data_IF_666313637836
#
_entry.id   IF_666313637836
#
_cell.length_a   1.000
_cell.length_b   1.000
_cell.length_c   1.000
_cell.angle_alpha   90.00
_cell.angle_beta   90.00
_cell.angle_gamma   90.00
#
_symmetry.space_group_name_H-M   'P 1'
#
loop_
_entity.id
_entity.type
_entity.pdbx_description
1 polymer ?
#
# COMPACT_ATOMS: atom_id res chain seq x y z
N UNK A 1 39.33 14.09 5.78
CA UNK A 1 37.89 12.82 6.17
C UNK A 1 36.77 13.22 6.63
N UNK A 2 35.76 13.31 5.80
CA UNK A 2 34.66 14.55 5.81
C UNK A 2 33.32 13.21 6.60
N UNK A 3 33.33 13.37 7.57
CA UNK A 3 31.90 12.80 8.11
C UNK A 3 30.73 13.51 7.43
N UNK A 4 30.11 12.94 5.78
CA UNK A 4 29.12 13.70 5.89
C UNK A 4 27.88 12.86 6.55
N UNK A 5 27.68 13.36 8.20
CA UNK A 5 26.45 13.22 8.61
C UNK A 5 25.19 13.28 8.16
N UNK A 6 24.56 12.16 7.48
CA UNK A 6 23.12 11.92 6.99
C UNK A 6 22.32 13.00 7.33
N UNK A 7 21.98 13.98 7.06
CA UNK A 7 20.71 14.73 7.34
C UNK A 7 19.46 14.02 6.38
N UNK A 8 18.50 13.10 7.11
CA UNK A 8 17.27 12.21 5.96
C UNK A 8 16.55 13.44 5.69
N UNK A 9 16.31 13.51 4.78
CA UNK A 9 15.13 14.42 4.13
C UNK A 9 14.04 14.55 4.78
N UNK A 10 13.48 14.38 5.43
CA UNK A 10 12.47 14.38 6.20
C UNK A 10 11.35 15.28 4.88
N UNK A 11 10.10 14.04 4.60
CA UNK A 11 9.38 15.19 3.79
C UNK A 11 8.05 14.95 3.77
N UNK A 12 7.75 13.88 4.60
CA UNK A 12 5.57 13.45 4.80
C UNK A 12 5.60 13.89 6.37
N UNK A 13 4.18 14.26 6.29
CA UNK A 13 3.27 14.92 7.71
C UNK A 13 3.69 13.75 8.67
N UNK A 14 3.42 12.61 8.36
CA UNK A 14 3.78 11.11 9.24
C UNK A 14 4.51 11.05 9.82
N UNK A 15 5.76 11.64 9.55
CA UNK A 15 7.73 11.93 9.83
C UNK A 15 7.23 12.87 10.64
N UNK A 16 7.10 13.95 10.74
CA UNK A 16 7.01 14.97 11.57
C UNK A 16 6.04 14.59 13.16
N UNK A 17 4.77 14.21 12.73
CA UNK A 17 4.17 13.56 13.73
C UNK A 17 4.80 12.35 14.53
N UNK A 18 5.06 11.20 14.02
CA UNK A 18 6.24 10.34 14.68
C UNK A 18 7.25 10.96 15.60
N UNK A 19 7.74 12.13 15.22
CA UNK A 19 9.14 12.59 15.63
C UNK A 19 8.67 13.28 16.77
N UNK A 20 7.41 14.59 16.73
CA UNK A 20 6.33 14.99 18.17
C UNK A 20 6.28 14.00 18.74
N UNK A 21 5.57 12.88 18.74
CA UNK A 21 5.24 11.74 19.42
C UNK A 21 5.83 11.18 20.32
N UNK A 22 7.25 11.03 19.60
CA UNK A 22 8.64 10.33 19.62
C UNK A 22 9.26 11.35 21.08
N UNK A 23 9.29 12.48 21.17
CA UNK A 23 9.95 13.57 21.55
C UNK A 23 9.25 13.59 23.14
N UNK A 24 7.64 13.94 22.82
CA UNK A 24 6.70 13.87 23.76
C UNK A 24 6.65 12.96 24.80
N UNK A 25 6.67 11.39 24.41
CA UNK A 25 7.49 10.10 24.96
C UNK A 25 8.52 10.60 25.99
N UNK A 26 9.46 10.76 25.29
CA UNK A 26 10.96 10.94 25.77
C UNK A 26 10.77 11.70 27.14
N UNK A 27 9.99 13.12 26.95
CA UNK A 27 10.17 13.75 27.98
C UNK A 27 8.70 13.97 29.29
N UNK A 28 7.86 12.67 28.86
CA UNK A 28 7.36 12.18 29.35
C UNK A 28 7.98 11.29 30.51
N UNK A 29 8.89 10.18 29.86
CA UNK A 29 9.67 9.21 30.52
C UNK A 29 10.47 9.78 31.97
N UNK A 30 11.17 11.04 31.46
CA UNK A 30 11.90 11.90 32.23
C UNK A 30 11.59 12.77 33.21
N UNK A 31 10.14 13.25 33.02
CA UNK A 31 9.31 13.53 34.12
C UNK A 31 9.14 12.45 35.03
N UNK A 32 8.84 11.02 34.51
CA UNK A 32 8.38 9.94 35.12
C UNK A 32 9.93 9.87 36.64
N UNK A 33 11.04 9.83 36.38
CA UNK A 33 11.89 9.17 36.38
C UNK A 33 12.28 10.49 38.06
N UNK A 34 12.24 11.83 37.10
CA UNK A 34 12.57 12.89 37.99
C UNK A 34 11.59 13.08 39.38
N UNK A 35 10.04 12.14 39.14
CA UNK A 35 9.35 11.97 40.32
C UNK A 35 9.40 10.82 40.95
N UNK A 36 9.94 10.14 40.36
CA UNK A 36 10.54 8.90 41.60
C UNK A 36 11.68 8.92 42.29
N UNK A 37 12.32 9.95 41.98
CA UNK A 37 13.83 10.43 42.13
C UNK A 37 13.36 11.11 43.06
N UNK A 38 12.08 12.18 42.90
CA UNK A 38 11.67 13.24 44.24
C UNK A 38 11.52 12.64 45.17
N UNK A 39 10.47 11.72 45.47
CA UNK A 39 9.32 10.77 46.34
C UNK A 39 10.57 10.18 47.42
N UNK A 40 11.54 9.25 46.59
CA UNK A 40 12.67 8.55 47.31
C UNK A 40 13.26 9.54 48.11
N UNK A 41 13.26 10.94 47.51
CA UNK A 41 14.56 12.03 48.57
C UNK A 41 13.51 12.37 49.42
N UNK A 42 12.17 12.72 49.41
CA UNK A 42 11.29 13.52 50.64
C UNK A 42 11.17 12.25 51.35
N UNK A 43 11.11 10.76 51.08
CA UNK A 43 11.06 10.22 52.30
C UNK A 43 12.28 9.28 52.85
N UNK A 44 13.35 9.72 52.53
CA UNK A 44 14.88 9.93 53.14
C UNK A 44 14.51 11.19 54.24
N UNK A 45 13.97 12.50 53.19
CA UNK A 45 14.41 13.99 54.36
C UNK A 45 13.42 13.15 55.37
N UNK A 46 11.81 12.75 55.38
CA UNK A 46 10.95 12.76 56.55
C UNK A 46 11.58 11.89 57.46
N UNK A 47 12.65 10.50 56.98
CA UNK A 47 13.10 10.08 57.93
C UNK A 47 14.21 10.69 58.96
N UNK A 48 15.19 11.53 57.98
CA UNK A 48 16.30 12.04 58.52
C UNK A 48 15.64 13.30 58.98
N UNK A 49 14.47 13.82 59.46
CA UNK A 49 14.04 15.15 59.92
C UNK A 49 13.23 14.44 61.49
N UNK A 50 12.64 13.46 61.14
CA UNK A 50 11.63 12.27 62.24
C UNK A 50 13.45 12.37 63.36
N UNK A 51 14.46 11.57 62.72
CA UNK A 51 15.41 11.04 63.40
C UNK A 51 16.55 12.77 64.46
N UNK A 52 16.05 13.80 63.99
CA UNK A 52 17.02 15.38 64.46
C UNK A 52 15.65 15.66 65.90
N UNK A 53 14.71 15.29 65.46
CA UNK A 53 13.40 15.74 66.34
C UNK A 53 13.04 16.57 66.16
N UNK A 54 13.11 17.46 64.77
CA UNK A 54 12.32 18.57 64.03
C UNK A 54 11.24 18.43 64.17
N UNK A 55 10.12 19.43 64.73
CA UNK A 55 8.70 19.91 65.22
C UNK A 55 7.75 19.63 64.07
N UNK A 56 6.88 19.03 64.03
CA UNK A 56 5.29 18.98 63.76
C UNK A 56 4.64 20.00 61.92
N UNK A 57 5.51 20.97 61.96
CA UNK A 57 5.15 22.12 61.09
C UNK A 57 5.29 21.16 59.73
N UNK A 58 6.26 20.64 59.61
CA UNK A 58 7.03 19.66 58.13
C UNK A 58 5.86 18.59 57.99
N UNK A 59 5.79 17.91 59.11
CA UNK A 59 4.68 16.40 59.15
C UNK A 59 3.04 16.72 58.96
N UNK A 60 2.97 18.37 59.12
CA UNK A 60 1.10 18.51 58.51
C UNK A 60 1.39 19.24 57.16
N UNK A 61 2.37 19.66 56.50
CA UNK A 61 1.57 20.24 55.31
C UNK A 61 2.69 19.07 54.35
N UNK A 62 3.43 18.33 54.77
CA UNK A 62 4.28 17.38 53.80
C UNK A 62 2.69 15.95 53.10
N UNK A 63 1.69 15.88 54.44
CA UNK A 63 0.65 15.07 53.74
C UNK A 63 -0.47 15.49 52.47
N UNK A 64 -0.54 16.44 53.16
CA UNK A 64 -1.31 17.59 51.58
C UNK A 64 -1.03 17.54 50.09
N UNK A 65 0.68 18.31 50.43
CA UNK A 65 1.25 18.22 49.35
C UNK A 65 2.01 16.61 48.45
N UNK A 66 2.00 15.85 48.91
CA UNK A 66 2.05 14.40 48.95
C UNK A 66 0.09 13.69 48.32
N UNK A 67 -0.53 14.29 48.92
CA UNK A 67 -2.23 13.65 48.33
C UNK A 67 -2.04 14.45 46.68
N UNK A 68 -2.25 16.07 47.25
CA UNK A 68 -2.14 16.63 45.57
C UNK A 68 -1.15 16.00 44.56
N UNK A 69 0.10 15.40 44.46
CA UNK A 69 1.15 15.13 43.87
C UNK A 69 0.24 13.71 43.49
N UNK A 70 -0.16 12.85 44.34
CA UNK A 70 -0.73 11.27 44.33
C UNK A 70 -2.00 11.11 43.67
N UNK A 71 -2.62 11.92 43.48
CA UNK A 71 -3.80 12.01 42.78
C UNK A 71 -3.18 12.87 40.66
N UNK A 72 -2.43 13.57 41.26
CA UNK A 72 -1.84 14.06 39.60
C UNK A 72 -1.05 13.15 39.23
N UNK A 73 -0.42 12.24 39.98
CA UNK A 73 0.84 11.23 39.50
C UNK A 73 0.30 9.95 38.52
N UNK A 74 -1.34 9.97 38.99
CA UNK A 74 -2.20 8.82 38.19
C UNK A 74 -2.73 9.15 36.99
N UNK A 75 -3.10 10.11 36.83
CA UNK A 75 -3.35 10.73 35.30
C UNK A 75 -2.20 11.04 34.79
N UNK A 76 -1.16 11.52 35.09
CA UNK A 76 0.13 11.73 34.37
C UNK A 76 0.27 10.35 33.84
N UNK A 77 0.92 9.35 34.93
CA UNK A 77 0.77 7.79 34.44
C UNK A 77 0.13 7.36 33.51
N UNK A 78 -1.22 7.52 33.78
CA UNK A 78 -2.04 7.23 32.83
C UNK A 78 -1.59 7.29 31.40
N UNK A 79 -1.78 8.93 31.40
CA UNK A 79 -1.31 10.12 29.67
C UNK A 79 0.14 9.25 29.67
N UNK A 80 0.70 9.01 30.27
CA UNK A 80 2.40 8.98 29.73
C UNK A 80 2.39 7.55 28.95
N UNK A 81 1.49 6.76 29.66
CA UNK A 81 1.07 5.08 29.04
C UNK A 81 0.67 5.35 28.09
N UNK A 82 -0.32 5.85 27.61
CA UNK A 82 -1.50 6.13 26.51
C UNK A 82 -0.21 6.35 25.21
N UNK A 83 0.61 8.01 25.80
CA UNK A 83 1.43 8.58 24.66
C UNK A 83 2.76 7.43 24.47
N UNK A 84 2.97 6.26 25.21
CA UNK A 84 4.03 5.65 24.84
C UNK A 84 3.69 4.14 23.60
N UNK A 85 1.93 3.91 24.10
CA UNK A 85 1.02 2.66 23.57
C UNK A 85 0.94 3.42 22.45
N UNK A 86 0.94 4.46 22.13
CA UNK A 86 0.55 5.38 20.65
C UNK A 86 1.52 5.17 19.50
N UNK A 87 3.05 5.51 20.38
CA UNK A 87 4.63 5.63 19.69
C UNK A 87 4.46 4.35 19.54
N UNK A 88 4.31 3.56 20.30
CA UNK A 88 4.86 2.11 19.99
C UNK A 88 3.79 1.60 18.72
N UNK A 89 2.53 1.27 18.79
CA UNK A 89 1.32 1.56 17.94
C UNK A 89 1.44 2.12 16.31
N UNK A 90 2.44 3.33 16.36
CA UNK A 90 2.82 3.92 15.06
C UNK A 90 4.36 2.96 14.46
N UNK A 91 5.62 2.81 16.02
CA UNK A 91 6.62 2.20 15.45
C UNK A 91 6.31 0.89 14.61
N UNK A 92 5.57 -0.13 15.24
CA UNK A 92 5.40 -0.88 14.70
C UNK A 92 4.30 -1.19 12.97
N UNK A 93 3.53 -0.33 13.33
CA UNK A 93 2.93 0.57 11.78
C UNK A 93 4.37 0.83 10.94
N UNK A 94 4.90 1.43 11.32
CA UNK A 94 6.16 1.62 10.52
C UNK A 94 6.82 1.10 10.03
N UNK A 95 7.47 -0.22 10.92
CA UNK A 95 7.90 -1.63 10.93
C UNK A 95 7.13 -2.73 9.28
N UNK A 96 5.94 -2.07 9.68
CA UNK A 96 4.81 -3.80 9.46
C UNK A 96 4.52 -3.00 7.59
N UNK A 97 4.16 -2.08 7.77
CA UNK A 97 4.18 -0.92 6.40
C UNK A 97 4.96 -1.37 5.00
N UNK A 98 6.15 -1.37 5.46
CA UNK A 98 7.40 -2.10 4.16
C UNK A 98 7.17 -3.73 4.08
N UNK A 99 6.42 -4.65 4.81
CA UNK A 99 6.44 -6.02 4.53
C UNK A 99 5.47 -6.36 3.86
N UNK A 100 3.79 -4.98 3.50
CA UNK A 100 2.40 -5.48 3.21
C UNK A 100 2.99 -4.29 1.69
N UNK A 101 3.44 -4.03 1.31
CA UNK A 101 3.97 -2.51 0.06
C UNK A 101 5.36 -3.37 -0.56
N UNK A 102 5.09 -3.86 -1.88
CA UNK A 102 6.41 -4.14 -2.70
C UNK A 102 7.55 -2.38 -2.62
N UNK A 103 8.96 -2.51 -1.94
CA UNK A 103 9.67 -1.09 -2.09
C UNK A 103 9.61 -0.70 -2.93
N UNK A 104 8.87 0.70 -3.38
CA UNK A 104 8.63 0.86 -4.64
C UNK A 104 10.01 2.26 -4.43
N UNK A 105 11.01 1.50 -3.46
CA UNK A 105 12.37 2.44 -3.73
C UNK A 105 13.46 1.76 -4.71
N UNK A 106 12.62 0.28 -5.32
CA UNK A 106 13.88 -0.10 -6.33
C UNK A 106 13.53 -0.19 -7.65
N UNK A 107 14.07 0.80 -8.15
CA UNK A 107 13.61 1.23 -9.78
C UNK A 107 13.75 0.01 -10.48
N UNK A 108 14.90 -0.83 -10.37
CA UNK A 108 15.33 -1.71 -11.20
C UNK A 108 14.19 -2.89 -11.32
N UNK A 109 13.63 -3.34 -9.75
CA UNK A 109 12.42 -4.00 -9.74
C UNK A 109 11.28 -3.99 -10.96
N UNK A 110 10.65 -2.26 -10.12
CA UNK A 110 9.59 -1.61 -11.14
C UNK A 110 9.63 -1.86 -12.75
N UNK A 111 11.52 -1.70 -13.27
CA UNK A 111 11.14 -1.73 -14.73
C UNK A 111 11.28 -3.12 -15.29
N UNK A 112 11.83 -4.11 -14.63
CA UNK A 112 11.59 -5.43 -14.83
C UNK A 112 10.08 -6.01 -14.85
N UNK A 113 9.09 -5.26 -13.89
CA UNK A 113 7.74 -5.80 -13.88
C UNK A 113 7.21 -4.62 -15.09
N UNK A 114 7.56 -3.87 -15.48
CA UNK A 114 7.32 -3.08 -16.69
C UNK A 114 7.71 -3.65 -18.12
N UNK A 115 8.76 -4.31 -18.03
CA UNK A 115 9.16 -4.86 -19.29
C UNK A 115 8.38 -6.30 -19.56
N UNK A 116 8.28 -6.79 -18.63
CA UNK A 116 7.69 -8.52 -18.37
C UNK A 116 6.05 -7.81 -18.66
N UNK A 117 5.40 -7.06 -18.18
CA UNK A 117 3.97 -6.29 -18.68
C UNK A 117 3.66 -6.03 -20.06
N UNK A 118 4.86 -5.22 -20.71
CA UNK A 118 4.91 -5.17 -22.25
C UNK A 118 4.95 -5.93 -23.22
N UNK A 119 5.56 -7.11 -22.75
CA UNK A 119 6.35 -8.06 -23.37
C UNK A 119 4.71 -8.90 -23.46
N UNK A 120 4.20 -9.61 -22.16
CA UNK A 120 3.28 -10.50 -21.80
C UNK A 120 1.72 -8.93 -22.73
N UNK A 121 1.61 -8.00 -22.80
CA UNK A 121 0.80 -7.04 -23.48
C UNK A 121 1.08 -7.57 -25.34
N UNK A 122 2.06 -7.48 -25.73
CA UNK A 122 2.53 -7.99 -26.70
C UNK A 122 1.95 -9.30 -27.63
N UNK A 123 2.73 -10.51 -26.89
CA UNK A 123 2.25 -11.39 -26.74
C UNK A 123 0.65 -11.77 -26.70
N UNK A 124 0.06 -10.90 -26.03
CA UNK A 124 -1.35 -11.39 -25.74
C UNK A 124 -1.91 -10.39 -27.29
N UNK A 125 -1.53 -9.24 -27.62
CA UNK A 125 -1.78 -8.68 -29.17
C UNK A 125 -1.75 -9.68 -30.50
N UNK A 126 -0.51 -10.33 -30.33
CA UNK A 126 -0.22 -10.95 -31.83
C UNK A 126 -1.24 -12.12 -31.16
N UNK A 127 -1.56 -12.71 -30.26
CA UNK A 127 -2.76 -13.67 -29.67
C UNK A 127 -4.25 -13.07 -30.54
N UNK A 128 -4.50 -12.19 -30.49
CA UNK A 128 -5.61 -11.78 -30.39
C UNK A 128 -5.39 -11.36 -31.82
N UNK A 129 -4.83 -10.84 -33.04
CA UNK A 129 -4.73 -10.81 -34.32
C UNK A 129 -4.57 -11.94 -35.33
N UNK A 130 -3.92 -12.99 -34.49
CA UNK A 130 -4.10 -14.13 -35.27
C UNK A 130 -5.18 -14.90 -35.29
N UNK A 131 -5.88 -14.36 -33.70
CA UNK A 131 -7.47 -15.21 -33.84
C UNK A 131 -8.41 -14.36 -34.64
N UNK A 132 -8.09 -12.95 -35.06
CA UNK A 132 -9.02 -12.02 -35.88
C UNK A 132 -8.88 -12.77 -37.11
N UNK A 133 -7.76 -12.92 -37.36
CA UNK A 133 -7.05 -13.57 -38.90
C UNK A 133 -7.74 -14.63 -39.08
N UNK A 134 -8.15 -15.37 -38.38
CA UNK A 134 -8.67 -17.03 -38.43
C UNK A 134 -9.72 -16.60 -38.90
N UNK A 135 -11.11 -15.48 -37.62
CA UNK A 135 -11.78 -15.85 -38.07
C UNK A 135 -12.61 -15.01 -39.43
N UNK A 136 -11.57 -14.41 -39.96
CA UNK A 136 -11.60 -13.69 -41.53
C UNK A 136 -12.08 -14.91 -42.73
N UNK A 137 -10.81 -15.65 -42.42
CA UNK A 137 -10.69 -16.62 -42.85
C UNK A 137 -11.86 -17.82 -42.70
N UNK A 138 -12.14 -18.14 -41.32
CA UNK A 138 -13.16 -18.95 -41.69
C UNK A 138 -14.49 -18.35 -42.33
N UNK A 139 -14.72 -17.09 -42.33
CA UNK A 139 -16.39 -16.36 -42.59
C UNK A 139 -15.99 -16.61 -44.24
N UNK A 140 -14.66 -15.99 -44.95
CA UNK A 140 -14.94 -16.23 -46.07
C UNK A 140 -14.80 -17.44 -46.82
N UNK A 141 -14.56 -18.59 -46.21
CA UNK A 141 -14.73 -20.16 -46.20
C UNK A 141 -16.07 -20.61 -46.26
N UNK A 142 -16.69 -19.85 -45.18
CA UNK A 142 -18.01 -20.08 -45.12
C UNK A 142 -18.94 -19.77 -46.24
N UNK A 143 -18.68 -18.09 -46.50
CA UNK A 143 -19.27 -17.85 -47.74
C UNK A 143 -18.92 -18.07 -49.12
N UNK A 144 -17.72 -18.95 -49.30
CA UNK A 144 -17.57 -19.42 -50.65
C UNK A 144 -18.63 -20.49 -50.92
N UNK A 145 -18.87 -21.65 -49.50
CA UNK A 145 -19.22 -22.93 -49.08
C UNK A 145 -20.75 -22.51 -49.15
N UNK A 146 -21.49 -21.80 -48.72
CA UNK A 146 -23.01 -21.09 -48.29
C UNK A 146 -23.63 -20.62 -49.81
N UNK A 147 -22.56 -20.20 -50.53
CA UNK A 147 -23.39 -20.26 -52.07
C UNK A 147 -24.12 -21.45 -52.54
N UNK A 148 -23.11 -22.70 -52.30
CA UNK A 148 -23.52 -23.99 -52.25
C UNK A 148 -24.88 -24.76 -51.66
N UNK A 149 -24.95 -23.97 -50.43
CA UNK A 149 -25.83 -24.90 -49.47
C UNK A 149 -26.37 -23.54 -48.70
N UNK A 150 -28.15 -23.34 -48.86
CA UNK A 150 -28.82 -22.09 -48.30
C UNK A 150 -28.89 -22.07 -47.09
N UNK A 151 -27.97 -22.20 -46.53
CA UNK A 151 -27.33 -22.33 -44.64
C UNK A 151 -27.15 -20.80 -44.28
N UNK A 152 -28.19 -20.48 -43.65
CA UNK A 152 -27.97 -19.04 -42.39
C UNK A 152 -27.59 -19.87 -40.87
N UNK A 153 -26.79 -19.87 -40.73
CA UNK A 153 -26.03 -19.82 -38.70
C UNK A 153 -25.05 -19.71 -38.53
N UNK A 154 -24.67 -18.27 -38.98
CA UNK A 154 -23.37 -17.57 -38.85
C UNK A 154 -23.08 -16.98 -37.77
N UNK A 155 -24.34 -16.88 -36.95
CA UNK A 155 -23.95 -16.07 -35.27
C UNK A 155 -23.42 -16.83 -34.54
N UNK A 156 -24.19 -18.06 -34.09
CA UNK A 156 -23.49 -18.66 -33.28
C UNK A 156 -22.31 -19.44 -33.66
N UNK A 157 -21.70 -19.36 -35.21
CA UNK A 157 -20.11 -20.24 -34.65
C UNK A 157 -19.54 -19.20 -34.76
N UNK A 158 -19.76 -17.88 -35.10
CA UNK A 158 -19.06 -16.25 -34.66
C UNK A 158 -19.11 -16.39 -32.97
N UNK A 159 -20.11 -16.69 -32.38
CA UNK A 159 -20.42 -16.39 -30.65
C UNK A 159 -19.55 -17.44 -30.34
N UNK A 160 -19.57 -19.07 -30.51
CA UNK A 160 -19.18 -20.08 -30.28
C UNK A 160 -17.16 -19.95 -30.15
N UNK A 161 -16.93 -19.23 -31.64
CA UNK A 161 -15.30 -18.83 -32.02
C UNK A 161 -14.87 -17.98 -30.70
N UNK A 162 -15.70 -16.84 -30.03
CA UNK A 162 -15.46 -15.76 -29.68
C UNK A 162 -15.09 -16.44 -28.14
N UNK A 163 -16.31 -17.19 -27.62
CA UNK A 163 -16.15 -18.32 -26.71
C UNK A 163 -14.96 -19.23 -26.23
N UNK A 164 -14.76 -19.79 -27.14
CA UNK A 164 -13.26 -20.40 -27.69
C UNK A 164 -12.10 -20.21 -27.90
N UNK A 165 -11.76 -18.53 -28.39
CA UNK A 165 -11.37 -17.99 -28.47
C UNK A 165 -10.96 -17.22 -27.20
N UNK A 166 -11.30 -16.63 -26.42
CA UNK A 166 -11.71 -15.86 -24.75
C UNK A 166 -11.28 -16.94 -23.81
N UNK A 167 -11.90 -18.62 -23.85
CA UNK A 167 -11.05 -19.48 -23.03
C UNK A 167 -9.96 -20.21 -23.20
N UNK A 168 -9.13 -20.12 -24.48
CA UNK A 168 -8.31 -20.36 -25.02
C UNK A 168 -6.86 -18.75 -24.57
N UNK A 169 -6.97 -17.62 -24.47
CA UNK A 169 -6.81 -16.28 -24.33
C UNK A 169 -6.34 -16.53 -22.52
N UNK A 170 -7.18 -16.82 -21.85
CA UNK A 170 -6.93 -16.99 -20.49
C UNK A 170 -6.66 -18.31 -20.24
N UNK A 171 -6.23 -19.16 -20.65
CA UNK A 171 -6.00 -20.46 -20.46
C UNK A 171 -4.65 -20.08 -20.57
N UNK A 172 -4.03 -19.60 -21.58
CA UNK A 172 -3.00 -19.10 -21.72
C UNK A 172 -2.18 -17.94 -21.06
N UNK A 173 -3.00 -16.91 -20.69
CA UNK A 173 -2.12 -15.22 -19.92
C UNK A 173 -2.70 -15.22 -19.13
N UNK A 174 -3.96 -15.76 -18.71
CA UNK A 174 -4.43 -16.03 -17.21
C UNK A 174 -3.77 -15.67 -15.80
N UNK A 175 -2.87 -17.00 -15.79
CA UNK A 175 -2.04 -17.05 -14.63
C UNK A 175 -0.71 -16.13 -14.62
N UNK A 176 0.07 -15.41 -15.74
CA UNK A 176 0.39 -14.45 -15.57
C UNK A 176 0.04 -13.06 -15.69
N UNK A 177 -0.83 -12.59 -16.33
CA UNK A 177 -1.74 -11.44 -16.15
C UNK A 177 -2.44 -10.95 -14.90
N UNK A 178 -2.99 -12.22 -13.99
CA UNK A 178 -3.75 -11.62 -12.52
C UNK A 178 -2.24 -11.75 -11.61
N UNK A 179 -1.18 -11.73 -11.91
CA UNK A 179 0.36 -11.73 -11.34
C UNK A 179 0.66 -10.57 -11.16
N UNK A 180 0.74 -10.09 -12.35
CA UNK A 180 1.10 -8.68 -12.86
C UNK A 180 0.28 -7.51 -12.34
N UNK A 181 -1.37 -8.46 -12.81
CA UNK A 181 -2.81 -7.05 -12.16
C UNK A 181 -1.91 -6.92 -10.37
N UNK A 182 -2.00 -8.21 -9.61
CA UNK A 182 -1.97 -7.81 -8.55
C UNK A 182 -0.66 -6.75 -8.16
N UNK A 183 0.64 -6.84 -8.95
CA UNK A 183 1.74 -6.64 -8.83
C UNK A 183 1.30 -4.81 -9.00
N UNK A 184 0.64 -4.42 -9.81
CA UNK A 184 0.47 -3.15 -10.25
C UNK A 184 -0.42 -2.26 -9.27
N UNK A 185 -1.63 -3.45 -8.56
CA UNK A 185 -2.63 -2.87 -7.70
C UNK A 185 -1.26 -2.81 -6.59
N UNK A 186 -0.51 -3.21 -5.91
CA UNK A 186 0.40 -3.06 -4.59
C UNK A 186 0.95 -2.37 -5.40
N UNK A 187 1.29 -2.33 -6.35
CA UNK A 187 2.50 -0.76 -6.54
C UNK A 187 1.25 0.98 -6.56
N UNK A 188 0.37 0.73 -5.96
CA UNK A 188 -1.15 1.84 -6.01
C UNK A 188 -1.03 2.30 -7.25
N UNK A 189 -1.31 1.39 -8.30
CA UNK A 189 -1.99 1.70 -9.37
C UNK A 189 -3.36 1.68 -9.56
N UNK A 190 -4.40 1.71 -9.59
CA UNK A 190 -5.96 1.60 -9.53
C UNK A 190 -6.06 1.05 -10.97
N UNK A 191 -6.73 0.06 -10.80
CA UNK A 191 -7.19 -0.63 -12.05
C UNK A 191 -8.97 -0.51 -11.51
N UNK A 192 -9.58 -0.76 -13.15
CA UNK A 192 -11.03 -0.70 -12.96
C UNK A 192 -11.42 -2.10 -12.80
N UNK A 193 -12.56 -1.59 -11.88
CA UNK A 193 -13.16 -2.83 -11.33
C UNK A 193 -13.62 -4.43 -12.18
N UNK A 194 -13.95 -3.85 -13.40
CA UNK A 194 -13.77 -4.73 -14.67
C UNK A 194 -12.80 -5.69 -14.86
N UNK A 195 -11.53 -4.87 -14.57
CA UNK A 195 -10.67 -5.79 -15.01
C UNK A 195 -9.91 -6.79 -13.84
N UNK A 196 -10.26 -5.91 -12.38
CA UNK A 196 -10.15 -7.19 -11.68
C UNK A 196 -11.14 -8.07 -11.19
N UNK A 197 -12.44 -8.23 -11.95
CA UNK A 197 -13.32 -8.71 -11.73
C UNK A 197 -13.57 -9.99 -12.77
N UNK A 198 -12.05 -10.26 -13.36
CA UNK A 198 -12.06 -11.55 -14.62
C UNK A 198 -12.17 -12.56 -14.22
N UNK A 199 -13.26 -12.89 -14.14
CA UNK A 199 -13.91 -14.21 -14.72
C UNK A 199 -15.18 -14.49 -16.16
N UNK A 200 -14.34 -15.11 -16.96
CA UNK A 200 -14.95 -15.43 -18.15
C UNK A 200 -16.22 -14.38 -18.88
N UNK A 201 -15.97 -13.02 -18.24
CA UNK A 201 -17.09 -12.09 -19.29
C UNK A 201 -16.64 -10.81 -19.92
N UNK A 202 -15.15 -10.39 -19.58
CA UNK A 202 -14.34 -9.45 -20.09
C UNK A 202 -13.88 -9.52 -21.67
N UNK A 203 -13.65 -8.73 -22.42
CA UNK A 203 -13.16 -8.52 -23.48
C UNK A 203 -11.62 -8.67 -23.11
N UNK A 204 -10.88 -9.59 -23.85
CA UNK A 204 -9.52 -9.37 -23.76
C UNK A 204 -8.78 -8.29 -23.77
N UNK A 205 -8.98 -6.97 -24.55
CA UNK A 205 -8.90 -5.94 -24.97
C UNK A 205 -8.39 -4.68 -24.02
N UNK A 206 -9.25 -4.72 -23.04
CA UNK A 206 -8.78 -3.65 -22.08
C UNK A 206 -8.15 -4.05 -21.24
N UNK A 207 -7.77 -5.42 -20.87
CA UNK A 207 -6.89 -6.12 -20.28
C UNK A 207 -5.35 -5.56 -20.95
N UNK A 208 -5.20 -5.64 -22.19
CA UNK A 208 -4.20 -5.59 -22.97
C UNK A 208 -3.15 -4.30 -23.17
N UNK A 209 -4.73 -3.37 -23.38
CA UNK A 209 -4.79 -2.05 -23.17
C UNK A 209 -3.66 -1.61 -21.84
N UNK A 210 -4.77 -1.67 -20.70
CA UNK A 210 -3.71 -1.63 -19.32
C UNK A 210 -2.12 -1.95 -19.22
N UNK A 211 -2.06 -3.30 -19.49
CA UNK A 211 -1.03 -3.81 -19.33
C UNK A 211 0.05 -3.22 -20.31
N UNK A 212 -0.14 -2.70 -21.34
CA UNK A 212 0.80 -2.02 -22.35
C UNK A 212 0.99 -0.67 -22.12
N UNK A 213 0.10 0.37 -21.68
CA UNK A 213 0.32 1.44 -20.97
C UNK A 213 0.75 1.51 -19.81
N UNK A 214 0.69 1.10 -18.71
CA UNK A 214 1.41 0.98 -17.54
C UNK A 214 2.48 -0.01 -17.54
N UNK A 215 2.78 -0.96 -18.33
CA UNK A 215 3.88 -1.50 -18.51
C UNK A 215 5.29 -0.34 -19.35
N UNK A 216 4.43 0.06 -20.03
CA UNK A 216 5.70 1.09 -20.61
C UNK A 216 6.08 2.02 -19.78
N UNK A 217 5.06 2.63 -19.74
CA UNK A 217 5.59 3.74 -18.03
C UNK A 217 6.33 2.71 -17.03
N UNK A 218 5.74 1.60 -16.83
CA UNK A 218 6.83 1.18 -15.58
C UNK A 218 8.34 0.78 -15.85
N UNK A 219 8.41 0.17 -17.69
CA UNK A 219 9.59 -0.04 -18.07
C UNK A 219 10.63 1.21 -18.01
N UNK A 220 9.84 2.27 -18.07
CA UNK A 220 10.92 3.85 -18.23
C UNK A 220 10.87 4.33 -17.18
N UNK A 221 10.47 3.11 -15.61
CA UNK A 221 10.60 3.82 -14.31
C UNK A 221 10.20 5.64 -13.70
N UNK A 222 8.81 5.37 -14.74
CA UNK A 222 7.86 6.44 -14.71
C UNK A 222 6.56 5.74 -13.72
N UNK A 223 7.01 5.56 -12.33
CA UNK A 223 5.74 4.80 -11.35
C UNK A 223 5.09 5.90 -11.08
N UNK A 224 5.31 7.04 -10.92
CA UNK A 224 4.10 8.35 -10.26
C UNK A 224 3.69 8.60 -11.48
N UNK A 225 4.17 8.63 -12.04
CA UNK A 225 3.05 9.18 -13.62
C UNK A 225 1.81 7.92 -13.99
N UNK A 226 2.27 6.70 -14.03
CA UNK A 226 1.76 5.62 -13.91
C UNK A 226 0.45 5.88 -12.99
N UNK A 227 1.20 5.67 -11.79
CA UNK A 227 0.02 5.95 -10.33
C UNK A 227 -1.27 7.32 -11.16
N UNK A 228 -0.20 8.54 -10.93
CA UNK A 228 -1.42 9.74 -11.52
C UNK A 228 -2.39 9.44 -12.84
N UNK A 229 -1.83 8.36 -13.78
CA UNK A 229 -3.06 8.59 -15.11
C UNK A 229 -3.86 7.71 -14.12
N UNK A 230 -3.51 6.44 -13.30
CA UNK A 230 -4.95 5.46 -12.98
C UNK A 230 -5.34 6.29 -12.08
N UNK A 231 -5.39 6.89 -11.37
CA UNK A 231 -6.40 8.33 -10.81
C UNK A 231 -6.94 9.24 -11.91
N UNK A 232 -6.73 9.21 -13.25
CA UNK A 232 -7.40 10.25 -14.40
C UNK A 232 -8.44 9.30 -14.64
N UNK A 233 -9.75 10.14 -14.29
CA UNK A 233 -11.30 9.42 -15.24
C UNK A 233 -11.01 9.50 -16.54
N UNK A 234 -10.80 10.31 -17.29
CA UNK A 234 -10.67 9.96 -19.07
C UNK A 234 -9.90 9.18 -19.34
N UNK A 235 -8.67 8.95 -18.68
CA UNK A 235 -8.18 7.91 -19.04
C UNK A 235 -9.05 6.32 -18.87
N UNK A 236 -8.73 6.26 -17.58
CA UNK A 236 -9.24 5.03 -17.05
C UNK A 236 -10.92 4.94 -18.01
N UNK A 237 -11.54 6.03 -18.35
CA UNK A 237 -13.16 5.64 -18.95
C UNK A 237 -13.03 4.97 -20.42
N UNK A 238 -11.86 5.67 -21.10
CA UNK A 238 -11.41 4.83 -22.67
C UNK A 238 -10.85 3.56 -22.13
N UNK A 239 -10.52 3.05 -21.22
CA UNK A 239 -10.01 2.04 -21.17
C UNK A 239 -11.14 1.08 -21.18
N UNK A 240 -12.14 1.15 -20.32
CA UNK A 240 -13.52 1.05 -19.83
C UNK A 240 -14.22 0.45 -21.34
N UNK A 241 -14.24 1.53 -22.20
CA UNK A 241 -15.20 1.86 -23.50
C UNK A 241 -14.01 1.65 -24.75
#
# INVERSE_FOLDING_TARGET
MLIHMWKPKLKTWADKFFWAVVGLASISCISLIARIAWVITGINIERWAESQGIDDTLAEAWPQLMAWFVENSVWLSVSTSFLIGAALALFIYRRLVPMDRLNLRQPEEIRKIGSASALLAQDMLRFLERRAIENTHRREEERKSAKKSGMRDTWEADRDFESVTSSQFFSQFGPQTLRILAVLDQSGIKLPHHILSMGRYARPEGIVQVLAVFGEYLKNGELEEAIALSHDRNFMWQIQH
#
